data_IF_284123596950
#
_entry.id   IF_284123596950
#
_cell.length_a   1.000
_cell.length_b   1.000
_cell.length_c   1.000
_cell.angle_alpha   90.00
_cell.angle_beta   90.00
_cell.angle_gamma   90.00
#
_symmetry.space_group_name_H-M   'P 1'
#
loop_
_entity.id
_entity.type
_entity.pdbx_description
1 polymer ?
#
# COMPACT_ATOMS: atom_id res chain seq x y z
N UNK A 1 -11.89 -54.54 17.58
CA UNK A 1 -12.55 -53.61 17.53
C UNK A 1 -11.39 -52.51 17.23
N UNK A 2 -11.69 -51.69 15.74
CA UNK A 2 -10.92 -51.09 15.03
C UNK A 2 -10.64 -49.61 15.63
N UNK A 3 -9.20 -49.36 16.25
CA UNK A 3 -9.07 -47.98 16.51
C UNK A 3 -8.46 -47.45 15.01
N UNK A 4 -9.26 -46.30 15.23
CA UNK A 4 -9.49 -45.12 14.13
C UNK A 4 -8.31 -44.55 14.30
N UNK A 5 -6.64 -44.25 13.64
CA UNK A 5 -5.89 -42.71 14.13
C UNK A 5 -6.64 -41.91 13.05
N UNK A 6 -6.91 -40.93 14.01
CA UNK A 6 -7.01 -39.53 13.07
C UNK A 6 -5.69 -38.86 12.54
N UNK A 7 -5.17 -39.10 11.27
CA UNK A 7 -4.53 -38.90 10.56
C UNK A 7 -4.62 -37.05 10.78
N UNK A 8 -3.84 -36.41 11.27
CA UNK A 8 -3.47 -35.09 11.32
C UNK A 8 -2.44 -34.64 9.78
N UNK A 9 -3.36 -34.13 9.00
CA UNK A 9 -2.41 -34.17 7.83
C UNK A 9 -1.70 -32.70 8.20
N UNK A 10 -0.48 -32.28 8.43
CA UNK A 10 -0.16 -31.14 8.48
C UNK A 10 0.24 -30.23 7.29
N UNK A 11 -0.75 -29.47 7.55
CA UNK A 11 -0.73 -28.11 6.40
C UNK A 11 0.92 -27.64 6.37
N UNK A 12 1.38 -28.20 5.51
CA UNK A 12 2.52 -27.22 5.20
C UNK A 12 1.97 -25.56 4.99
N UNK A 13 2.17 -24.88 6.05
CA UNK A 13 2.17 -23.53 5.71
C UNK A 13 3.67 -23.33 5.00
N UNK A 14 3.56 -22.71 3.88
CA UNK A 14 4.66 -22.61 3.12
C UNK A 14 5.54 -21.39 3.62
N UNK A 15 6.70 -21.61 4.02
CA UNK A 15 7.78 -20.88 4.63
C UNK A 15 7.68 -19.40 4.11
N UNK A 16 7.33 -19.16 2.40
CA UNK A 16 6.97 -17.85 2.26
C UNK A 16 5.63 -17.20 2.45
N UNK A 17 4.59 -17.80 2.89
CA UNK A 17 3.61 -16.56 3.80
C UNK A 17 3.62 -15.96 5.20
N UNK A 18 4.70 -17.01 5.42
CA UNK A 18 5.08 -16.27 6.86
C UNK A 18 6.41 -15.34 7.28
N UNK A 19 7.10 -15.32 6.31
CA UNK A 19 8.21 -14.07 6.35
C UNK A 19 7.78 -12.81 5.98
N UNK A 20 6.59 -12.88 4.79
CA UNK A 20 5.79 -11.73 4.28
C UNK A 20 5.20 -10.64 5.29
N UNK A 21 4.23 -11.58 6.20
CA UNK A 21 3.71 -11.12 7.25
C UNK A 21 4.21 -10.78 8.29
N UNK A 22 5.70 -10.72 8.77
CA UNK A 22 6.70 -11.03 9.84
C UNK A 22 7.61 -9.51 9.58
N UNK A 23 8.03 -9.29 8.54
CA UNK A 23 8.66 -8.46 8.20
C UNK A 23 8.20 -7.21 8.60
N UNK A 24 6.68 -6.66 9.03
CA UNK A 24 6.66 -4.81 9.05
C UNK A 24 6.51 -4.75 10.78
N UNK A 25 7.09 -4.23 11.42
CA UNK A 25 7.21 -3.62 12.63
C UNK A 25 5.85 -2.56 12.95
N UNK A 26 4.93 -3.13 13.34
CA UNK A 26 3.46 -2.57 13.63
C UNK A 26 3.24 -1.83 14.17
N UNK A 27 4.49 -1.22 15.42
CA UNK A 27 4.54 -0.71 16.55
C UNK A 27 5.18 0.64 16.14
N UNK A 28 6.26 0.81 15.45
CA UNK A 28 6.64 1.61 14.75
C UNK A 28 5.78 2.58 13.36
N UNK A 29 4.72 1.73 12.44
CA UNK A 29 4.28 2.38 12.01
C UNK A 29 2.84 2.33 12.56
N UNK A 30 2.27 2.22 13.68
CA UNK A 30 1.13 2.48 14.87
C UNK A 30 1.99 3.97 14.76
N UNK A 31 2.89 4.24 15.91
CA UNK A 31 3.46 5.04 17.02
C UNK A 31 3.76 6.75 15.57
N UNK A 32 4.58 6.25 14.26
CA UNK A 32 4.60 7.43 13.91
C UNK A 32 3.52 7.83 12.70
N UNK A 33 2.66 6.55 12.88
CA UNK A 33 1.14 7.34 12.02
C UNK A 33 0.57 8.24 13.10
N UNK A 34 0.45 8.42 14.61
CA UNK A 34 -0.13 8.52 15.51
C UNK A 34 0.58 9.93 15.65
N UNK A 35 1.54 10.36 15.59
CA UNK A 35 2.33 11.75 15.06
C UNK A 35 1.86 12.77 13.62
N UNK A 36 1.34 11.65 12.52
CA UNK A 36 1.15 12.27 11.82
C UNK A 36 -0.76 12.32 11.45
N UNK A 37 -1.28 11.73 12.33
CA UNK A 37 -2.60 11.75 12.43
C UNK A 37 -2.40 13.64 12.89
N UNK A 38 -1.90 14.12 13.65
CA UNK A 38 -1.87 15.35 14.09
C UNK A 38 -1.84 16.68 13.15
N UNK A 39 -1.07 16.18 12.05
CA UNK A 39 -1.27 17.09 10.75
C UNK A 39 -1.88 16.59 9.68
N UNK A 40 -3.13 15.48 9.81
CA UNK A 40 -3.63 15.21 8.91
C UNK A 40 -3.64 15.75 7.03
N UNK A 41 -4.11 16.97 7.49
CA UNK A 41 -4.48 17.98 6.64
C UNK A 41 -3.52 18.19 5.83
N UNK A 42 -2.28 19.00 6.36
CA UNK A 42 -0.83 19.15 6.12
C UNK A 42 -0.46 18.57 5.40
N UNK A 43 -0.21 16.74 5.64
CA UNK A 43 0.10 15.83 5.56
C UNK A 43 -0.28 15.43 3.58
N UNK A 44 -1.83 15.14 3.57
CA UNK A 44 -2.29 15.02 2.30
C UNK A 44 -2.23 16.40 1.27
N UNK A 45 -2.46 17.58 1.77
CA UNK A 45 -2.23 18.57 1.14
C UNK A 45 -0.57 18.52 0.42
N UNK A 46 -0.06 18.72 1.83
CA UNK A 46 1.71 18.37 0.72
C UNK A 46 2.10 17.05 0.01
N UNK A 47 1.32 16.17 0.44
CA UNK A 47 0.77 14.80 -0.61
C UNK A 47 0.74 15.57 -1.74
N UNK A 48 -0.89 15.44 -2.33
CA UNK A 48 -0.88 15.53 -3.74
C UNK A 48 -0.24 17.36 -4.53
N UNK A 49 0.41 18.02 -3.62
CA UNK A 49 1.24 19.08 -3.84
C UNK A 49 2.81 18.37 -4.51
N UNK A 50 2.76 17.75 -4.05
CA UNK A 50 4.00 16.58 -4.32
C UNK A 50 4.47 15.93 -5.45
N UNK A 51 3.09 14.71 -4.96
CA UNK A 51 2.77 13.87 -6.70
C UNK A 51 2.69 14.40 -7.72
N UNK A 52 1.74 16.14 -7.58
CA UNK A 52 0.86 16.59 -9.13
C UNK A 52 2.46 17.77 -9.14
N UNK A 53 3.41 18.12 -8.44
CA UNK A 53 5.13 18.35 -8.75
C UNK A 53 5.61 17.73 -9.85
N UNK A 54 6.00 16.67 -8.84
CA UNK A 54 7.15 15.61 -9.32
C UNK A 54 6.73 14.28 -10.01
N UNK A 55 5.33 14.16 -10.45
CA UNK A 55 4.49 13.49 -10.96
C UNK A 55 3.41 14.27 -12.02
N UNK A 56 3.64 15.32 -12.77
CA UNK A 56 2.34 15.66 -13.39
C UNK A 56 1.80 15.15 -14.40
N UNK A 57 2.34 13.41 -14.99
CA UNK A 57 1.91 12.93 -15.81
C UNK A 57 0.49 11.90 -15.33
N UNK A 58 0.39 12.25 -13.72
CA UNK A 58 -0.67 11.31 -12.97
C UNK A 58 -1.66 12.25 -12.39
N UNK A 59 -1.66 13.74 -12.94
CA UNK A 59 -2.57 14.24 -12.81
C UNK A 59 -4.19 14.24 -13.66
N UNK A 60 -3.61 13.85 -15.16
CA UNK A 60 -5.22 12.85 -15.53
C UNK A 60 -5.99 11.76 -14.68
N UNK A 61 -5.28 11.64 -13.96
CA UNK A 61 -6.22 10.23 -13.24
C UNK A 61 -7.05 10.69 -12.41
N UNK A 62 -6.82 11.95 -12.06
CA UNK A 62 -7.37 12.97 -10.96
C UNK A 62 -8.36 13.60 -11.39
N UNK A 63 -8.70 13.64 -12.64
CA UNK A 63 -9.36 14.72 -13.74
C UNK A 63 -10.79 14.96 -13.58
N UNK A 64 -11.48 13.68 -13.08
CA UNK A 64 -12.92 13.43 -12.36
C UNK A 64 -13.07 13.37 -11.20
N UNK A 65 -11.52 13.63 -10.31
CA UNK A 65 -11.79 13.52 -8.55
C UNK A 65 -12.36 14.29 -8.37
N UNK A 66 -13.39 14.50 -6.81
CA UNK A 66 -13.48 15.56 -6.36
C UNK A 66 -12.14 15.66 -5.22
N UNK A 67 -11.16 16.33 -5.59
CA UNK A 67 -9.49 17.05 -5.03
C UNK A 67 -10.70 17.72 -3.14
N UNK A 68 -11.44 17.75 -2.92
CA UNK A 68 -11.89 18.68 -1.74
C UNK A 68 -11.73 17.07 -0.93
N UNK A 69 -12.22 16.12 -1.05
CA UNK A 69 -12.60 14.77 -0.41
C UNK A 69 -11.59 13.45 -0.80
N UNK A 70 -10.57 14.11 -1.56
CA UNK A 70 -9.98 12.89 -2.10
C UNK A 70 -8.29 12.73 -0.87
N UNK A 71 -8.26 14.15 -0.29
CA UNK A 71 -6.98 14.43 0.86
C UNK A 71 -7.73 13.00 1.90
N UNK A 72 -8.90 13.60 2.24
CA UNK A 72 -10.07 12.61 3.52
C UNK A 72 -9.52 11.09 2.99
N UNK A 73 -10.16 10.31 1.58
CA UNK A 73 -10.12 9.61 1.26
C UNK A 73 -8.77 8.37 1.70
N UNK A 74 -7.79 9.14 1.33
CA UNK A 74 -6.48 8.37 1.06
C UNK A 74 -5.95 8.69 2.77
N UNK A 75 -5.94 9.83 3.69
CA UNK A 75 -5.88 9.20 5.06
C UNK A 75 -6.64 8.17 5.55
N UNK A 76 -7.94 7.96 5.15
CA UNK A 76 -8.90 7.16 5.57
C UNK A 76 -7.96 5.37 5.37
N UNK A 77 -7.24 5.72 4.38
CA UNK A 77 -6.72 4.55 3.75
C UNK A 77 -5.89 4.29 4.43
N UNK A 78 -5.01 4.73 4.72
CA UNK A 78 -3.94 4.80 5.79
C UNK A 78 -3.92 4.30 7.14
N UNK A 79 -5.40 5.06 7.74
CA UNK A 79 -5.85 4.63 8.99
C UNK A 79 -6.48 3.18 8.71
N UNK A 80 -7.17 2.64 7.74
CA UNK A 80 -7.46 1.40 7.49
C UNK A 80 -6.41 0.23 7.41
N UNK A 81 -5.27 0.64 6.71
CA UNK A 81 -3.76 0.28 6.85
C UNK A 81 -3.20 -0.52 8.26
N UNK A 82 -3.22 0.42 9.05
CA UNK A 82 -2.53 0.81 10.16
C UNK A 82 -3.23 -0.03 11.32
N UNK A 83 -4.61 0.32 11.35
CA UNK A 83 -5.62 -0.24 12.42
C UNK A 83 -5.38 -1.54 11.88
N UNK A 84 -5.17 -2.19 10.85
CA UNK A 84 -5.38 -3.95 10.82
C UNK A 84 -4.21 -4.64 10.21
N UNK A 85 -2.67 -4.09 10.37
CA UNK A 85 -1.82 -4.34 10.66
C UNK A 85 -1.69 -6.38 11.13
N UNK A 86 -2.37 -5.53 11.67
CA UNK A 86 -2.29 -7.36 12.83
C UNK A 86 -3.40 -8.25 12.69
N UNK A 87 -4.51 -8.30 11.77
CA UNK A 87 -5.28 -8.80 10.89
C UNK A 87 -5.24 -8.85 9.60
N UNK A 88 -4.11 -9.95 9.26
CA UNK A 88 -3.65 -10.01 7.83
C UNK A 88 -4.34 -10.01 6.69
N UNK A 89 -5.54 -11.60 7.05
CA UNK A 89 -6.76 -11.85 6.15
C UNK A 89 -7.02 -10.59 5.99
N UNK A 90 -8.08 -9.63 6.89
CA UNK A 90 -8.83 -8.66 6.70
C UNK A 90 -8.26 -7.58 5.49
N UNK A 91 -7.17 -7.21 5.93
CA UNK A 91 -6.54 -6.15 5.23
C UNK A 91 -6.11 -6.83 4.08
N UNK A 92 -5.51 -7.42 3.69
CA UNK A 92 -5.34 -8.63 2.47
C UNK A 92 -6.84 -8.32 1.46
N UNK A 93 -7.85 -9.31 2.25
CA UNK A 93 -8.90 -8.95 1.24
C UNK A 93 -9.21 -7.21 0.63
N UNK A 94 -9.20 -6.46 1.79
CA UNK A 94 -9.37 -5.48 1.70
C UNK A 94 -8.63 -4.53 0.25
N UNK A 95 -7.64 -4.46 0.38
CA UNK A 95 -6.45 -4.30 -0.51
C UNK A 95 -6.30 -4.77 -1.75
N UNK A 96 -6.84 -6.41 -1.93
CA UNK A 96 -7.22 -6.73 -3.25
C UNK A 96 -8.10 -6.34 -4.01
N UNK A 97 -9.28 -6.19 -3.24
CA UNK A 97 -9.96 -5.77 -3.92
C UNK A 97 -10.12 -3.59 -3.86
N UNK A 98 -9.38 -2.98 -3.54
CA UNK A 98 -8.69 -1.46 -3.49
C UNK A 98 -8.11 -1.62 -5.06
N UNK A 99 -6.83 -2.97 -5.13
CA UNK A 99 -6.58 -2.78 -6.23
C UNK A 99 -7.17 -2.97 -7.56
N UNK A 100 -8.43 -3.87 -7.31
CA UNK A 100 -9.24 -4.31 -8.36
C UNK A 100 -9.97 -2.93 -8.53
N UNK A 101 -10.56 -1.90 -7.70
CA UNK A 101 -10.89 -0.55 -8.27
C UNK A 101 -9.93 0.51 -8.90
N UNK A 102 -8.57 0.29 -8.77
CA UNK A 102 -7.70 1.03 -8.85
C UNK A 102 -7.38 1.19 -10.68
N UNK A 103 -7.96 -0.04 -11.42
CA UNK A 103 -7.89 -0.47 -12.50
C UNK A 103 -9.05 0.29 -13.07
N UNK A 104 -9.87 0.48 -12.41
CA UNK A 104 -10.92 1.05 -13.34
C UNK A 104 -11.06 2.84 -13.54
N UNK A 105 -9.61 2.99 -12.44
CA UNK A 105 -9.28 4.42 -12.34
C UNK A 105 -8.31 4.55 -13.81
N UNK A 106 -7.87 3.52 -13.99
CA UNK A 106 -6.68 3.71 -15.13
C UNK A 106 -5.40 4.18 -14.22
N UNK A 107 -5.23 3.46 -13.36
CA UNK A 107 -3.84 3.10 -12.66
C UNK A 107 -3.12 1.55 -13.13
N UNK A 108 -1.77 2.09 -13.78
CA UNK A 108 -1.10 1.24 -13.96
C UNK A 108 -0.11 0.86 -12.98
N UNK A 109 0.66 -0.33 -13.13
CA UNK A 109 2.00 -0.42 -12.08
C UNK A 109 2.92 0.72 -12.12
N UNK A 110 3.53 0.80 -12.59
CA UNK A 110 4.26 2.36 -12.73
C UNK A 110 3.93 3.77 -12.01
N UNK A 111 2.59 3.55 -11.70
CA UNK A 111 2.04 4.65 -10.61
C UNK A 111 2.22 4.48 -9.51
N UNK A 112 2.82 3.50 -8.79
CA UNK A 112 2.78 2.72 -7.41
C UNK A 112 3.91 3.16 -7.11
N UNK A 113 5.08 3.00 -7.71
CA UNK A 113 6.16 3.98 -7.22
C UNK A 113 6.00 5.21 -7.39
N UNK A 114 5.65 5.90 -8.03
CA UNK A 114 5.29 7.36 -7.76
C UNK A 114 4.57 7.73 -6.40
N UNK A 115 3.81 7.33 -6.40
CA UNK A 115 2.56 7.32 -5.13
C UNK A 115 3.63 6.85 -3.82
N UNK A 116 4.34 5.95 -3.59
CA UNK A 116 5.28 5.42 -2.81
C UNK A 116 6.54 6.38 -2.11
N UNK A 117 6.69 6.60 -3.22
CA UNK A 117 8.42 7.85 -2.77
C UNK A 117 7.39 9.17 -2.61
N UNK A 118 6.12 9.73 -2.98
CA UNK A 118 5.85 11.06 -2.50
C UNK A 118 5.12 10.64 -1.36
N UNK A 119 4.77 9.19 -0.95
CA UNK A 119 3.78 9.16 0.77
C UNK A 119 5.52 9.44 1.51
N UNK A 120 6.64 8.60 1.13
CA UNK A 120 7.57 8.73 2.06
C UNK A 120 8.20 10.14 2.48
N UNK A 121 8.56 10.77 1.17
CA UNK A 121 8.59 12.15 1.38
C UNK A 121 8.25 13.42 1.71
N UNK A 122 6.13 12.74 2.19
CA UNK A 122 5.94 13.64 2.99
C UNK A 122 5.66 13.43 4.42
N UNK A 123 5.84 12.08 4.49
CA UNK A 123 6.03 11.37 5.72
C UNK A 123 7.24 11.85 6.61
N UNK A 124 8.37 12.35 5.79
CA UNK A 124 9.77 12.68 6.02
C UNK A 124 9.61 14.12 6.71
N UNK A 125 8.75 15.05 5.65
CA UNK A 125 8.36 16.25 6.00
C UNK A 125 7.87 16.67 7.06
N UNK A 126 6.60 15.66 7.29
CA UNK A 126 5.76 16.56 8.28
C UNK A 126 6.54 15.51 9.70
N UNK A 127 7.45 14.38 10.15
CA UNK A 127 7.45 13.75 10.99
C UNK A 127 8.82 14.78 11.11
N UNK A 128 9.52 15.28 10.85
CA UNK A 128 10.83 15.92 10.67
C UNK A 128 11.68 15.00 11.53
N UNK A 129 12.67 15.62 12.81
CA UNK A 129 13.14 15.16 13.65
C UNK A 129 13.02 13.68 13.73
N UNK A 130 11.26 13.43 14.15
CA UNK A 130 10.77 12.07 14.24
C UNK A 130 11.01 11.26 13.32
N UNK A 131 11.50 11.66 11.89
CA UNK A 131 11.48 10.79 10.63
C UNK A 131 12.68 9.89 10.92
N UNK A 132 12.55 8.80 11.91
CA UNK A 132 14.31 7.82 11.38
C UNK A 132 14.14 6.58 10.76
N UNK A 133 15.48 6.24 10.35
CA UNK A 133 15.77 5.45 9.33
C UNK A 133 15.13 4.13 9.44
N UNK A 134 14.95 3.75 11.08
CA UNK A 134 13.98 2.46 11.54
C UNK A 134 12.56 3.01 10.67
N UNK A 135 11.89 4.21 11.02
CA UNK A 135 10.53 4.55 10.47
C UNK A 135 10.30 4.06 9.20
N UNK A 136 11.34 5.03 8.38
CA UNK A 136 11.52 5.01 7.06
C UNK A 136 11.83 3.57 6.54
N UNK A 137 12.02 2.64 6.58
CA UNK A 137 12.15 1.56 6.46
C UNK A 137 11.42 0.82 6.38
N UNK A 138 10.59 1.05 7.48
CA UNK A 138 9.51 0.53 8.14
C UNK A 138 8.03 0.51 7.41
N UNK A 139 8.05 1.70 6.60
CA UNK A 139 7.24 2.52 6.40
C UNK A 139 7.21 2.37 4.72
N UNK A 140 8.58 1.87 4.19
CA UNK A 140 8.93 1.66 2.55
C UNK A 140 8.78 -0.16 2.53
N UNK A 141 9.06 -0.71 3.24
CA UNK A 141 8.11 -2.29 3.32
C UNK A 141 7.16 -2.47 3.76
N UNK A 142 5.74 -1.70 4.33
CA UNK A 142 4.90 -1.93 4.41
C UNK A 142 4.19 -1.08 2.62
N UNK A 143 4.81 -0.22 2.47
CA UNK A 143 4.26 0.69 0.97
C UNK A 143 4.55 -0.70 0.18
N UNK A 144 5.57 -1.23 0.03
CA UNK A 144 5.75 -2.22 -1.18
C UNK A 144 4.73 -3.66 -0.51
N UNK A 145 4.75 -3.82 0.35
CA UNK A 145 3.56 -5.73 0.73
C UNK A 145 2.30 -5.04 0.37
N UNK A 146 1.99 -3.73 0.69
CA UNK A 146 0.31 -3.35 0.12
C UNK A 146 0.22 -3.02 -1.54
N UNK A 147 1.18 -2.66 -1.77
CA UNK A 147 1.67 -2.54 -3.37
C UNK A 147 1.09 -4.10 -3.77
N UNK A 148 2.32 -5.00 -3.49
CA UNK A 148 2.17 -6.26 -3.73
C UNK A 148 0.82 -6.88 -4.34
N UNK A 149 -0.14 -6.79 -2.68
CA UNK A 149 -1.37 -7.40 -2.58
C UNK A 149 -2.15 -6.56 -3.60
N UNK A 150 -2.12 -5.30 -3.82
CA UNK A 150 -3.03 -4.33 -4.28
C UNK A 150 -2.76 -4.67 -5.89
N UNK A 151 -1.77 -5.20 -6.36
CA UNK A 151 -1.26 -5.60 -7.93
C UNK A 151 -2.06 -7.61 -7.81
N UNK A 152 -1.45 -8.20 -6.67
CA UNK A 152 -2.39 -9.52 -6.76
C UNK A 152 -3.85 -9.33 -6.99
N UNK A 153 -4.44 -8.30 -6.52
CA UNK A 153 -6.34 -8.07 -6.60
C UNK A 153 -6.74 -7.26 -7.92
N UNK A 154 -5.21 -6.73 -8.75
CA UNK A 154 -5.50 -5.81 -9.68
C UNK A 154 -5.13 -6.99 -10.90
N UNK A 155 -6.41 -7.82 -11.53
CA UNK A 155 -6.44 -8.51 -12.63
C UNK A 155 -5.72 -7.71 -14.03
N UNK A 156 -4.61 -7.35 -13.76
CA UNK A 156 -3.91 -6.82 -14.96
C UNK A 156 -3.58 -7.53 -15.86
N UNK A 157 -3.96 -7.17 -17.41
CA UNK A 157 -3.48 -8.43 -18.50
C UNK A 157 -2.07 -8.11 -18.48
N UNK A 158 -1.15 -9.49 -19.15
CA UNK A 158 0.07 -9.81 -18.05
C UNK A 158 0.95 -8.80 -19.40
N UNK A 159 0.57 -8.27 -20.50
CA UNK A 159 0.98 -7.41 -21.28
C UNK A 159 1.40 -6.10 -20.20
N UNK A 160 0.87 -5.51 -19.33
CA UNK A 160 0.27 -4.57 -18.61
C UNK A 160 1.85 -4.57 -17.26
N UNK A 161 2.02 -5.68 -17.08
CA UNK A 161 2.78 -6.44 -16.39
C UNK A 161 4.36 -6.62 -16.54
N UNK A 162 4.82 -6.73 -17.73
CA UNK A 162 5.98 -6.85 -18.57
C UNK A 162 6.35 -5.56 -19.09
N UNK A 163 7.14 -5.19 -19.50
CA UNK A 163 7.60 -3.59 -19.55
C UNK A 163 8.49 -3.69 -20.97
N UNK A 164 8.50 -5.29 -21.37
CA UNK A 164 9.76 -5.27 -22.49
C UNK A 164 8.52 -6.03 -23.75
N UNK A 165 7.18 -5.98 -23.30
CA UNK A 165 6.20 -6.39 -24.16
C UNK A 165 5.46 -5.68 -24.99
N UNK A 166 6.16 -4.47 -25.43
CA UNK A 166 5.30 -3.25 -26.84
C UNK A 166 5.57 -3.81 -27.81
N UNK A 167 4.29 -4.86 -28.07
CA UNK A 167 4.10 -5.17 -29.57
C UNK A 167 4.05 -3.93 -30.31
N UNK A 168 5.18 -3.82 -31.57
CA UNK A 168 5.25 -2.79 -32.24
C UNK A 168 4.04 -3.16 -33.31
N UNK A 169 3.14 -2.26 -32.94
CA UNK A 169 1.70 -1.96 -33.98
C UNK A 169 1.57 -0.67 -34.79
#
# INVERSE_FOLDING_TARGET
>A
MVMRRVSWQTVEVTTVEIVSAMALNPDLLKTSFTLLKEDQSAFSDLFYSTLFSDYPQVKPLFAHTNMEEQPKKLFASLVLVVENLVKPDVLTAALQGLGTRHIKYGVLPEHYPMVGGTLLKSMETILQDNWTPEISAAWAEAYAAITEIMLEGADYPAEILNPNNTVSV
#
